data_IF_158874056253
#
_entry.id   IF_158874056253
#
_cell.length_a   1.000
_cell.length_b   1.000
_cell.length_c   1.000
_cell.angle_alpha   90.00
_cell.angle_beta   90.00
_cell.angle_gamma   90.00
#
_symmetry.space_group_name_H-M   'P 1'
#
loop_
_entity.id
_entity.type
_entity.pdbx_description
1 polymer ?
#
# COMPACT_ATOMS: atom_id res chain seq x y z
N UNK A 1 16.28 -32.76 -47.31
CA UNK A 1 15.33 -33.00 -46.03
C UNK A 1 15.69 -33.05 -45.04
N UNK A 2 16.47 -33.23 -44.70
CA UNK A 2 17.18 -33.21 -43.10
C UNK A 2 17.07 -31.92 -42.38
N UNK A 3 17.90 -30.48 -43.50
CA UNK A 3 17.99 -29.68 -43.22
C UNK A 3 16.62 -29.19 -42.94
N UNK A 4 15.57 -29.34 -43.47
CA UNK A 4 14.33 -28.79 -43.33
C UNK A 4 14.42 -29.21 -42.13
N UNK A 5 14.02 -30.06 -41.95
CA UNK A 5 13.40 -30.67 -40.56
C UNK A 5 14.33 -30.42 -39.40
N UNK A 6 15.49 -30.64 -39.43
CA UNK A 6 16.00 -29.82 -38.30
C UNK A 6 16.26 -28.04 -38.16
N UNK A 7 15.56 -27.51 -39.07
CA UNK A 7 15.10 -26.16 -39.26
C UNK A 7 13.89 -25.74 -38.32
N UNK A 8 13.05 -26.77 -38.40
CA UNK A 8 11.30 -26.75 -37.85
C UNK A 8 11.85 -27.18 -36.36
N UNK A 9 12.59 -28.20 -36.02
CA UNK A 9 13.03 -28.73 -34.77
C UNK A 9 13.47 -27.06 -33.83
N UNK A 10 14.24 -27.04 -34.28
CA UNK A 10 15.36 -25.54 -34.32
C UNK A 10 14.02 -24.32 -33.66
N UNK A 11 13.02 -23.95 -34.97
CA UNK A 11 12.06 -22.87 -34.50
C UNK A 11 10.95 -23.49 -33.13
N UNK A 12 11.13 -24.67 -32.93
CA UNK A 12 9.80 -25.04 -32.46
C UNK A 12 10.36 -24.99 -30.67
N UNK A 13 11.63 -25.52 -30.32
CA UNK A 13 12.21 -25.33 -29.36
C UNK A 13 12.54 -23.80 -28.96
N UNK A 14 12.43 -22.77 -29.78
CA UNK A 14 13.16 -21.56 -29.59
C UNK A 14 11.87 -20.63 -29.17
N UNK A 15 10.66 -21.14 -29.97
CA UNK A 15 9.23 -20.65 -29.87
C UNK A 15 8.51 -21.08 -28.41
N UNK A 16 8.70 -22.23 -27.93
CA UNK A 16 8.40 -23.11 -26.97
C UNK A 16 9.40 -22.15 -25.85
N UNK A 17 10.79 -22.05 -25.71
CA UNK A 17 10.82 -21.40 -24.75
C UNK A 17 10.59 -19.37 -24.58
N UNK A 18 10.67 -19.07 -25.72
CA UNK A 18 9.96 -17.76 -25.48
C UNK A 18 8.74 -17.61 -24.58
N UNK A 19 7.48 -18.92 -25.39
CA UNK A 19 6.10 -18.65 -25.17
C UNK A 19 6.24 -19.24 -23.25
N UNK A 20 6.91 -19.93 -22.89
CA UNK A 20 7.17 -19.77 -21.37
C UNK A 20 7.87 -18.97 -20.66
N UNK A 21 8.69 -18.72 -21.02
CA UNK A 21 9.34 -17.27 -20.15
C UNK A 21 8.18 -16.16 -20.15
N UNK A 22 7.38 -16.01 -21.38
CA UNK A 22 6.37 -14.72 -21.89
C UNK A 22 5.44 -15.11 -20.74
N UNK A 23 4.80 -16.55 -20.80
CA UNK A 23 3.57 -16.79 -19.50
C UNK A 23 4.00 -16.44 -18.18
N UNK A 24 5.25 -16.96 -17.57
CA UNK A 24 5.76 -17.09 -16.58
C UNK A 24 5.77 -15.61 -16.21
N UNK A 25 6.29 -14.46 -17.23
CA UNK A 25 6.06 -12.99 -16.69
C UNK A 25 4.59 -12.39 -16.55
N UNK A 26 3.82 -12.92 -17.34
CA UNK A 26 2.42 -12.59 -17.06
C UNK A 26 1.76 -12.79 -15.88
N UNK A 27 1.74 -13.89 -15.23
CA UNK A 27 1.51 -14.69 -14.14
C UNK A 27 1.79 -13.89 -12.86
N UNK A 28 2.83 -13.14 -13.05
CA UNK A 28 2.51 -12.07 -11.86
C UNK A 28 3.91 -11.91 -10.84
N UNK A 29 4.69 -12.40 -11.03
CA UNK A 29 5.98 -12.41 -10.11
C UNK A 29 6.81 -10.89 -10.11
N UNK A 30 6.63 -9.71 -9.54
CA UNK A 30 7.20 -8.66 -9.32
C UNK A 30 8.37 -8.81 -9.28
N UNK A 31 9.23 -9.62 -8.96
CA UNK A 31 10.46 -10.12 -8.24
C UNK A 31 10.96 -11.33 -8.46
N UNK A 32 11.90 -10.89 -9.87
CA UNK A 32 12.74 -12.58 -10.59
C UNK A 32 14.01 -12.97 -9.47
N UNK A 33 14.43 -12.39 -8.73
CA UNK A 33 15.27 -12.83 -7.89
C UNK A 33 15.41 -13.31 -6.35
N UNK A 34 14.09 -12.91 -5.98
CA UNK A 34 13.92 -13.58 -4.71
C UNK A 34 14.02 -15.32 -4.31
N UNK A 35 14.77 -15.60 -3.33
CA UNK A 35 14.49 -17.17 -3.16
C UNK A 35 13.47 -17.53 -2.36
N UNK A 36 12.82 -16.61 -2.22
CA UNK A 36 11.58 -17.03 -1.32
C UNK A 36 10.12 -16.26 -2.08
N UNK A 37 9.64 -17.66 -2.57
CA UNK A 37 8.79 -17.40 -4.01
C UNK A 37 7.72 -16.44 -3.11
N UNK A 38 7.41 -14.92 -3.50
CA UNK A 38 5.80 -14.63 -3.38
C UNK A 38 5.63 -14.36 -2.43
N UNK A 39 5.79 -15.18 -1.10
CA UNK A 39 5.19 -14.87 0.35
C UNK A 39 6.11 -13.75 1.30
N UNK A 40 6.14 -12.51 0.79
CA UNK A 40 6.07 -11.18 1.04
C UNK A 40 5.00 -10.58 1.62
N UNK A 41 4.76 -10.36 2.89
CA UNK A 41 3.73 -9.77 3.22
C UNK A 41 3.32 -8.59 3.30
N UNK A 42 3.79 -7.59 2.20
CA UNK A 42 3.36 -6.61 1.60
C UNK A 42 2.93 -6.20 0.91
N UNK A 43 1.70 -7.32 0.62
CA UNK A 43 0.44 -7.31 -0.14
C UNK A 43 -0.50 -7.74 0.49
N UNK A 44 -0.65 -7.57 1.54
CA UNK A 44 -1.58 -7.52 2.54
C UNK A 44 -2.60 -6.10 1.59
N UNK A 45 -3.40 -6.46 0.85
CA UNK A 45 -4.41 -5.02 0.86
C UNK A 45 -5.10 -4.71 1.61
N UNK A 46 -4.75 -3.45 2.39
CA UNK A 46 -5.30 -3.22 3.56
C UNK A 46 -6.54 -2.77 2.60
N UNK A 47 -7.74 -3.30 3.17
CA UNK A 47 -8.74 -3.56 2.81
C UNK A 47 -9.10 -1.66 3.36
N UNK A 48 -9.98 -0.68 2.12
CA UNK A 48 -10.02 0.59 2.44
C UNK A 48 -11.39 0.27 3.23
N UNK A 49 -11.70 0.84 4.53
CA UNK A 49 -12.61 0.76 5.58
C UNK A 49 -13.18 1.81 4.71
N UNK A 50 -14.26 1.93 4.69
CA UNK A 50 -15.10 3.35 4.39
C UNK A 50 -16.57 3.37 5.19
N UNK A 51 -16.13 4.76 5.78
CA UNK A 51 -17.07 5.30 7.33
C UNK A 51 -17.95 4.76 6.46
N UNK A 52 -18.85 4.02 7.39
CA UNK A 52 -20.99 3.69 7.16
C UNK A 52 -21.29 4.23 8.13
N UNK A 53 -21.29 5.75 8.70
CA UNK A 53 -21.76 6.47 9.37
C UNK A 53 -21.97 7.62 8.94
N UNK A 54 -22.69 8.79 9.71
CA UNK A 54 -22.89 10.33 9.72
C UNK A 54 -21.73 10.37 10.74
N UNK A 55 -21.00 11.44 10.33
CA UNK A 55 -19.73 11.72 10.93
C UNK A 55 -20.15 12.69 11.71
N UNK A 56 -19.45 12.57 13.37
CA UNK A 56 -20.33 12.46 14.86
C UNK A 56 -19.03 13.97 15.18
N UNK A 57 -17.67 13.90 14.94
CA UNK A 57 -16.64 14.61 15.35
C UNK A 57 -15.47 14.83 13.96
N UNK A 58 -15.02 16.34 14.39
CA UNK A 58 -13.78 16.38 13.17
C UNK A 58 -12.99 17.37 14.31
N UNK A 59 -11.64 16.48 13.92
CA UNK A 59 -10.53 17.05 14.35
C UNK A 59 -9.60 17.28 13.58
N UNK A 60 -8.19 18.20 13.74
CA UNK A 60 -7.41 18.62 13.29
C UNK A 60 -5.87 17.95 13.75
N UNK A 61 -5.02 17.93 13.44
CA UNK A 61 -4.20 17.15 13.66
C UNK A 61 -2.92 17.67 13.85
N UNK A 62 -1.70 18.12 14.30
CA UNK A 62 -0.27 18.53 13.63
C UNK A 62 0.36 17.83 13.57
N UNK A 63 1.44 16.86 13.10
CA UNK A 63 2.13 16.13 12.87
C UNK A 63 3.59 16.56 12.48
N UNK A 64 4.91 16.12 13.21
CA UNK A 64 5.59 16.80 12.58
C UNK A 64 6.68 15.34 11.98
N UNK A 65 7.59 15.53 10.80
CA UNK A 65 8.22 14.43 9.97
C UNK A 65 7.39 14.19 8.97
N UNK A 66 6.36 14.63 8.52
CA UNK A 66 5.94 14.52 7.01
C UNK A 66 6.06 15.44 5.98
N UNK A 67 7.22 14.92 5.47
CA UNK A 67 8.57 15.61 4.76
C UNK A 67 7.79 15.42 2.78
N UNK A 68 7.03 13.96 2.41
CA UNK A 68 7.34 13.31 1.61
C UNK A 68 6.19 12.74 1.48
N UNK A 69 5.84 12.55 0.16
CA UNK A 69 4.44 12.10 0.10
C UNK A 69 4.01 10.67 0.18
N UNK A 70 4.98 9.98 0.30
CA UNK A 70 4.89 8.26 1.13
C UNK A 70 5.01 8.50 2.75
N UNK A 71 5.45 9.78 3.29
CA UNK A 71 5.43 9.86 4.59
C UNK A 71 3.67 10.34 5.12
N UNK A 72 3.40 11.31 4.28
CA UNK A 72 1.80 11.48 4.48
C UNK A 72 1.02 10.21 3.97
N UNK A 73 1.12 9.39 3.20
CA UNK A 73 0.69 8.03 2.84
C UNK A 73 0.64 7.20 4.15
N UNK A 74 1.69 6.96 4.57
CA UNK A 74 1.97 6.04 5.82
C UNK A 74 1.03 6.17 6.91
N UNK A 75 1.28 7.95 7.46
CA UNK A 75 0.44 8.43 8.19
C UNK A 75 -1.20 8.69 8.00
N UNK A 76 -1.89 8.62 6.68
CA UNK A 76 -3.23 8.04 6.20
C UNK A 76 -3.60 6.91 6.83
N UNK A 77 -2.66 6.09 6.08
CA UNK A 77 -3.19 5.17 6.46
C UNK A 77 -3.34 4.26 7.82
N UNK A 78 -2.02 4.92 8.58
CA UNK A 78 -1.95 4.41 9.81
C UNK A 78 -3.76 4.82 10.10
N UNK A 79 -4.02 6.10 10.79
CA UNK A 79 -4.96 6.43 11.15
C UNK A 79 -6.24 6.06 10.81
N UNK A 80 -6.67 6.10 9.37
CA UNK A 80 -7.51 5.01 8.78
C UNK A 80 -7.81 3.55 9.09
N UNK A 81 -6.38 2.77 9.55
CA UNK A 81 -6.78 2.05 10.39
C UNK A 81 -7.40 1.47 11.53
N UNK A 82 -7.62 2.91 12.30
CA UNK A 82 -8.38 2.90 13.26
C UNK A 82 -9.88 2.62 12.68
N UNK A 83 -10.49 1.90 13.56
CA UNK A 83 -11.92 1.41 13.20
C UNK A 83 -13.00 2.82 13.71
N UNK A 84 -13.50 3.06 12.35
CA UNK A 84 -14.71 4.79 12.60
C UNK A 84 -13.76 5.76 12.23
N UNK A 85 -13.02 5.96 11.63
CA UNK A 85 -11.68 6.95 11.70
C UNK A 85 -11.80 7.11 10.12
N UNK A 86 -11.83 8.70 9.29
CA UNK A 86 -11.46 8.32 8.21
C UNK A 86 -10.37 9.90 8.68
N UNK A 87 -8.95 9.85 8.29
CA UNK A 87 -8.05 10.71 8.37
C UNK A 87 -7.41 11.29 6.63
N UNK A 88 -7.82 12.53 6.47
CA UNK A 88 -7.38 13.17 4.92
C UNK A 88 -6.14 14.02 5.61
N UNK A 89 -4.84 13.23 4.78
CA UNK A 89 -3.53 14.11 5.42
C UNK A 89 -3.27 15.42 4.45
N UNK A 90 -2.83 16.38 4.55
CA UNK A 90 -2.35 17.61 3.77
C UNK A 90 -0.95 18.24 3.90
N UNK A 91 -0.26 17.68 3.12
CA UNK A 91 1.23 17.85 3.62
C UNK A 91 1.57 19.66 3.13
N UNK A 92 1.01 20.25 2.51
CA UNK A 92 0.95 21.69 2.33
C UNK A 92 0.75 22.39 3.66
N UNK A 93 -0.43 22.09 4.44
CA UNK A 93 -0.82 22.36 5.73
C UNK A 93 -0.11 21.73 6.65
N UNK A 94 1.30 21.04 6.43
CA UNK A 94 1.46 19.86 7.69
C UNK A 94 0.28 19.52 9.13
N UNK A 95 -0.91 18.91 8.14
CA UNK A 95 -2.20 18.64 9.36
C UNK A 95 -2.75 17.56 8.73
N UNK A 96 -3.20 16.89 9.56
CA UNK A 96 -4.09 15.44 9.44
C UNK A 96 -5.59 15.54 9.96
N UNK A 97 -6.92 16.34 8.77
CA UNK A 97 -8.04 16.26 9.12
C UNK A 97 -8.54 14.58 9.17
N UNK A 98 -8.97 14.47 10.89
CA UNK A 98 -9.61 13.38 11.29
C UNK A 98 -11.03 13.27 10.95
N UNK A 99 -11.89 12.21 10.95
CA UNK A 99 -13.48 12.23 10.97
C UNK A 99 -13.68 11.25 11.49
N UNK A 100 -14.54 11.24 12.55
CA UNK A 100 -14.90 9.79 13.26
C UNK A 100 -16.47 9.80 13.28
N UNK A 101 -16.70 8.54 12.96
CA UNK A 101 -18.13 7.99 12.87
C UNK A 101 -18.21 7.61 14.32
N UNK A 102 -17.56 7.33 15.34
CA UNK A 102 -17.51 7.45 16.77
C UNK A 102 -16.77 8.02 17.62
N UNK A 103 -16.88 7.98 18.86
CA UNK A 103 -16.34 8.84 19.65
C UNK A 103 -14.81 7.74 19.81
N UNK A 104 -13.73 8.25 19.44
CA UNK A 104 -12.51 7.75 19.07
C UNK A 104 -11.76 9.20 20.16
N UNK A 105 -11.19 7.98 21.28
CA UNK A 105 -9.70 9.08 22.17
C UNK A 105 -8.48 9.85 21.26
N UNK A 106 -8.35 10.96 21.88
CA UNK A 106 -7.30 11.16 21.20
C UNK A 106 -5.55 10.49 21.40
N UNK A 107 -5.62 9.66 22.74
CA UNK A 107 -4.60 8.57 22.63
C UNK A 107 -4.56 7.31 21.68
N UNK A 108 -5.78 7.07 21.47
CA UNK A 108 -5.72 5.80 19.92
C UNK A 108 -5.53 6.51 18.81
N UNK A 109 -5.44 7.83 18.43
CA UNK A 109 -5.01 8.53 17.59
C UNK A 109 -3.47 8.99 17.30
N UNK A 110 -3.19 9.42 18.78
CA UNK A 110 -2.25 9.49 19.02
C UNK A 110 -1.05 8.31 18.71
N UNK A 111 -1.49 7.04 19.38
CA UNK A 111 -1.03 5.89 19.21
C UNK A 111 -0.67 5.05 17.45
N UNK A 112 -1.57 5.51 17.01
CA UNK A 112 -1.73 5.10 15.80
C UNK A 112 -0.90 5.83 14.66
N UNK A 113 -0.55 6.97 15.29
CA UNK A 113 0.89 8.03 14.45
C UNK A 113 2.19 7.84 15.09
N UNK A 114 2.16 7.20 16.22
CA UNK A 114 3.56 6.84 16.69
C UNK A 114 3.85 5.74 16.32
N UNK A 115 2.91 4.65 16.31
CA UNK A 115 3.04 3.24 16.02
C UNK A 115 3.73 3.50 14.15
N UNK A 116 3.20 4.61 13.74
CA UNK A 116 3.96 4.56 12.64
C UNK A 116 5.44 5.25 11.94
N UNK A 117 5.74 5.73 13.06
CA UNK A 117 6.87 6.37 13.57
C UNK A 117 7.08 7.82 13.69
N UNK A 118 5.36 8.50 13.90
CA UNK A 118 5.31 10.15 13.86
C UNK A 118 5.07 10.80 14.89
N UNK A 119 5.33 11.74 15.16
CA UNK A 119 4.68 12.43 16.33
C UNK A 119 3.93 13.62 16.51
N UNK A 120 2.84 13.59 17.13
CA UNK A 120 2.16 14.52 17.25
C UNK A 120 2.19 16.04 17.76
N UNK A 121 2.44 17.16 17.18
CA UNK A 121 2.52 18.38 17.89
C UNK A 121 1.27 19.08 18.31
N UNK A 122 0.48 18.46 18.16
CA UNK A 122 -1.12 19.59 18.82
C UNK A 122 -2.49 18.33 17.77
N UNK A 123 -3.40 18.72 18.55
CA UNK A 123 -4.48 17.95 18.41
C UNK A 123 -5.55 19.57 18.04
N UNK A 124 -6.56 19.94 17.90
CA UNK A 124 -7.70 20.77 17.07
C UNK A 124 -9.04 20.65 17.09
#
# INVERSE_FOLDING_TARGET
>A
MTDVIILMILIILIGAAVSYIVKEKKNGTRCIGCPAGGNCPSSRKIPKKKLSGPVVERRTIHISGMECQHCVSSVMEALNAVDGVTARVNLSKGNAKVSCDRVVSEDELRCAIERAGFQVISIS
#
